data_IF_084879648906
#
_entry.id   IF_084879648906
#
_cell.length_a   1.000
_cell.length_b   1.000
_cell.length_c   1.000
_cell.angle_alpha   90.00
_cell.angle_beta   90.00
_cell.angle_gamma   90.00
#
_symmetry.space_group_name_H-M   'P 1'
#
loop_
_entity.id
_entity.type
_entity.pdbx_description
1 polymer ?
#
# COMPACT_ATOMS: atom_id res chain seq x y z
N UNK A 1 -11.61 -9.60 -15.21
CA UNK A 1 -11.25 -10.59 -13.06
C UNK A 1 -11.42 -10.03 -12.05
N UNK A 2 -12.43 -10.23 -11.22
CA UNK A 2 -12.49 -9.56 -10.01
C UNK A 2 -11.61 -9.44 -9.46
N UNK A 3 -10.99 -7.44 -9.08
CA UNK A 3 -9.57 -7.55 -8.13
C UNK A 3 -10.11 -7.84 -6.68
N UNK A 4 -8.95 -8.60 -5.92
CA UNK A 4 -8.56 -9.23 -5.39
C UNK A 4 -7.98 -9.16 -4.16
N UNK A 5 -8.16 -8.93 -2.75
CA UNK A 5 -6.80 -8.74 -1.92
C UNK A 5 -7.96 -10.20 -1.01
N UNK A 6 -6.16 -11.03 -1.04
CA UNK A 6 -6.23 -12.02 0.25
C UNK A 6 -5.04 -11.74 1.56
N UNK A 7 -5.94 -11.90 1.92
CA UNK A 7 -5.44 -12.11 3.34
C UNK A 7 -5.10 -13.36 3.85
N UNK A 8 -4.05 -13.46 5.06
CA UNK A 8 -3.00 -14.62 5.67
C UNK A 8 -2.50 -14.51 6.59
N UNK A 9 -2.20 -15.55 7.33
CA UNK A 9 -1.38 -15.55 8.60
C UNK A 9 -0.62 -16.85 8.43
N UNK A 10 0.82 -16.30 9.26
CA UNK A 10 1.61 -17.31 9.16
C UNK A 10 1.06 -18.16 11.16
N UNK A 11 0.59 -19.37 10.83
CA UNK A 11 0.38 -19.89 11.99
C UNK A 11 1.16 -20.27 13.03
N UNK A 12 2.60 -20.22 12.95
CA UNK A 12 3.87 -20.53 13.56
C UNK A 12 4.39 -19.23 13.80
N UNK A 13 3.95 -18.42 13.55
CA UNK A 13 4.97 -16.66 13.27
C UNK A 13 3.84 -15.49 13.80
N UNK A 14 4.20 -14.75 14.73
CA UNK A 14 3.16 -13.89 14.98
C UNK A 14 3.37 -12.67 13.86
N UNK A 15 3.21 -13.12 12.21
CA UNK A 15 3.37 -12.18 11.22
C UNK A 15 1.82 -12.62 10.25
N UNK A 16 1.62 -11.58 10.02
CA UNK A 16 0.33 -11.45 8.97
C UNK A 16 1.28 -10.92 7.55
N UNK A 17 -0.02 -11.85 6.52
CA UNK A 17 0.33 -11.18 5.12
C UNK A 17 -0.70 -11.23 4.67
N UNK A 18 -0.78 -9.86 3.65
CA UNK A 18 -1.86 -9.97 2.47
C UNK A 18 -1.27 -9.57 1.18
N UNK A 19 -1.69 -10.03 0.40
CA UNK A 19 -1.31 -9.68 -0.96
C UNK A 19 -2.76 -9.01 -2.11
N UNK A 20 -2.59 -7.61 -2.48
CA UNK A 20 -3.61 -7.44 -3.26
C UNK A 20 -3.12 -7.28 -5.24
N UNK A 21 -4.23 -7.66 -5.40
CA UNK A 21 -4.23 -7.51 -7.33
C UNK A 21 -5.65 -6.38 -7.48
N UNK A 22 -5.31 -5.19 -8.71
CA UNK A 22 -5.89 -4.16 -8.69
C UNK A 22 -5.85 -4.27 -10.13
N UNK A 23 -6.94 -4.76 -10.65
CA UNK A 23 -6.72 -5.05 -12.69
C UNK A 23 -7.96 -3.87 -13.10
N UNK A 24 -9.13 -3.67 -12.85
CA UNK A 24 -10.44 -3.19 -13.05
C UNK A 24 -10.51 -2.27 -12.36
N UNK A 25 -9.92 -1.83 -11.34
CA UNK A 25 -10.15 -0.59 -10.39
C UNK A 25 -9.01 0.25 -10.63
N UNK A 26 -7.60 -0.06 -11.35
CA UNK A 26 -6.77 0.54 -11.66
C UNK A 26 -6.99 0.95 -13.13
N UNK A 27 -7.39 0.21 -14.15
CA UNK A 27 -8.05 0.80 -15.04
C UNK A 27 -8.97 1.64 -15.20
N UNK A 28 -9.91 1.83 -14.45
CA UNK A 28 -11.10 2.72 -14.19
C UNK A 28 -10.34 3.92 -13.75
N UNK A 29 -9.49 4.03 -12.75
CA UNK A 29 -8.80 5.44 -12.39
C UNK A 29 -7.99 5.76 -13.31
N UNK A 30 -7.28 4.83 -14.22
CA UNK A 30 -6.10 5.67 -15.34
C UNK A 30 -7.16 6.00 -16.38
N UNK A 31 -8.35 5.38 -16.85
CA UNK A 31 -9.14 6.04 -18.03
C UNK A 31 -9.92 7.40 -17.68
N UNK A 32 -9.96 7.92 -16.45
CA UNK A 32 -10.55 9.40 -16.64
C UNK A 32 -9.31 10.01 -16.88
N UNK A 33 -8.02 10.06 -16.70
CA UNK A 33 -7.36 10.63 -16.89
C UNK A 33 -5.75 10.50 -17.29
N UNK A 34 -5.10 10.94 -18.17
CA UNK A 34 -3.99 10.57 -19.62
C UNK A 34 -3.00 11.19 -18.40
N UNK A 35 -2.18 10.18 -17.79
CA UNK A 35 -1.07 10.48 -16.92
C UNK A 35 0.55 9.60 -17.44
N UNK A 36 1.24 10.81 -17.23
CA UNK A 36 2.88 9.64 -17.62
C UNK A 36 2.92 8.59 -17.16
N UNK A 37 3.89 7.55 -18.03
CA UNK A 37 4.09 6.07 -16.86
C UNK A 37 4.82 6.40 -15.87
N UNK A 38 5.87 7.08 -15.52
CA UNK A 38 6.26 6.79 -14.04
C UNK A 38 5.16 7.94 -13.12
N UNK A 39 4.02 8.44 -13.35
CA UNK A 39 3.09 8.83 -12.37
C UNK A 39 2.04 7.33 -12.59
N UNK A 40 2.25 6.92 -13.58
CA UNK A 40 1.26 6.04 -13.17
C UNK A 40 1.53 4.80 -12.15
N UNK A 41 2.56 4.58 -12.17
CA UNK A 41 3.59 3.74 -11.76
C UNK A 41 3.07 4.10 -9.88
N UNK A 42 3.89 4.97 -9.74
CA UNK A 42 3.76 5.98 -8.19
C UNK A 42 2.36 6.04 -7.78
N UNK A 43 1.15 6.37 -8.89
CA UNK A 43 -0.47 6.61 -8.51
C UNK A 43 -0.73 5.17 -8.08
N UNK A 44 -0.40 3.79 -8.67
CA UNK A 44 -0.79 2.59 -8.55
C UNK A 44 0.06 1.84 -7.59
N UNK A 45 0.82 1.93 -7.62
CA UNK A 45 1.67 1.79 -6.15
C UNK A 45 0.74 2.57 -4.77
N UNK A 46 0.57 3.73 -4.84
CA UNK A 46 -0.42 4.30 -3.54
C UNK A 46 -1.32 3.49 -4.20
N UNK A 47 -2.29 3.33 -4.76
CA UNK A 47 -3.42 2.93 -4.59
C UNK A 47 -3.76 1.19 -3.92
N UNK A 48 -2.74 0.48 -4.59
CA UNK A 48 -2.34 -0.96 -3.86
C UNK A 48 -1.79 -0.68 -2.46
N UNK A 49 -0.89 -0.13 -1.87
CA UNK A 49 -1.25 0.24 -0.24
C UNK A 49 -1.98 0.76 0.28
N UNK A 50 -2.85 1.58 -0.49
CA UNK A 50 -3.90 2.18 0.35
C UNK A 50 -4.83 1.17 0.62
N UNK A 51 -4.91 -0.59 -1.02
CA UNK A 51 -6.08 -1.57 0.17
C UNK A 51 -5.04 -2.18 0.57
N UNK A 52 -4.26 -2.36 0.78
CA UNK A 52 -3.37 -3.31 1.82
C UNK A 52 -3.50 -2.43 3.02
N UNK A 53 -3.52 -1.58 3.50
CA UNK A 53 -3.21 -0.80 4.86
C UNK A 53 -4.41 -1.05 5.33
N UNK A 54 -5.90 -0.53 4.63
CA UNK A 54 -7.30 -0.62 4.60
C UNK A 54 -7.65 -1.48 5.47
N UNK A 55 -7.11 -3.14 4.81
CA UNK A 55 -7.53 -4.42 5.21
C UNK A 55 -7.89 -4.92 6.65
N UNK A 56 -6.86 -4.17 7.43
CA UNK A 56 -6.65 -3.91 8.86
C UNK A 56 -7.13 -3.37 9.58
N UNK A 57 -7.91 -2.23 9.18
CA UNK A 57 -8.47 -1.03 9.63
C UNK A 57 -9.63 -1.47 10.42
N UNK A 58 -9.75 -1.70 11.59
CA UNK A 58 -11.34 -1.94 12.64
C UNK A 58 -11.86 -0.14 12.37
N UNK A 59 -12.16 0.09 11.45
CA UNK A 59 -12.39 1.39 11.81
C UNK A 59 -13.72 1.77 10.23
N UNK A 60 -14.78 2.22 10.71
CA UNK A 60 -15.97 2.30 9.39
C UNK A 60 -15.24 4.11 9.15
N UNK A 61 -14.46 4.20 7.72
CA UNK A 61 -14.72 5.35 7.79
C UNK A 61 -13.31 5.07 6.36
N UNK A 62 -12.99 6.51 5.71
CA UNK A 62 -11.86 6.44 4.94
C UNK A 62 -10.19 6.15 5.01
N UNK A 63 -9.46 5.84 4.78
CA UNK A 63 -7.90 5.97 4.52
C UNK A 63 -7.76 6.61 3.59
N UNK A 64 -7.13 7.77 3.52
CA UNK A 64 -6.99 8.81 2.68
C UNK A 64 -5.26 9.18 2.41
N UNK A 65 -4.54 8.64 1.61
CA UNK A 65 -3.08 8.88 1.45
C UNK A 65 -2.84 9.76 0.49
N UNK A 66 -1.86 11.09 1.30
CA UNK A 66 -1.61 12.33 0.32
C UNK A 66 -0.41 12.48 0.03
N UNK A 67 0.39 12.38 -1.35
CA UNK A 67 1.57 13.08 -1.04
C UNK A 67 1.58 14.62 -2.00
N UNK A 68 2.34 15.50 -1.22
CA UNK A 68 2.13 16.47 -1.57
C UNK A 68 3.60 16.70 -2.42
N UNK A 69 4.02 17.47 -3.01
CA UNK A 69 5.38 17.36 -4.34
C UNK A 69 5.64 18.89 -4.75
N UNK A 70 6.85 19.32 -3.87
CA UNK A 70 7.50 20.38 -4.51
C UNK A 70 7.94 20.20 -6.43
N UNK A 71 7.68 19.26 -6.88
CA UNK A 71 8.23 19.03 -8.37
C UNK A 71 7.09 18.97 -9.46
N UNK A 72 7.55 18.32 -10.07
CA UNK A 72 6.33 17.99 -11.88
C UNK A 72 4.94 17.57 -10.72
N UNK A 73 4.97 16.48 -10.01
CA UNK A 73 4.18 16.22 -9.85
C UNK A 73 3.65 17.03 -8.08
N UNK A 74 2.75 17.71 -7.90
CA UNK A 74 2.03 18.42 -6.92
C UNK A 74 0.95 17.91 -6.11
N UNK A 75 0.54 17.13 -6.71
CA UNK A 75 -0.54 16.24 -5.70
C UNK A 75 -0.51 14.91 -6.01
N UNK A 76 -0.58 14.07 -5.24
CA UNK A 76 -1.03 12.29 -5.37
C UNK A 76 -2.17 12.22 -4.27
N UNK A 77 -2.85 11.63 -4.58
CA UNK A 77 -4.22 11.43 -3.60
C UNK A 77 -4.32 9.82 -3.87
N UNK A 78 -4.46 8.84 -2.89
CA UNK A 78 -5.52 7.95 -3.04
C UNK A 78 -6.56 7.95 -1.50
N UNK A 79 -7.26 7.41 -1.93
CA UNK A 79 -8.94 7.06 -0.60
C UNK A 79 -9.17 5.49 -0.96
N UNK A 80 -9.34 5.06 -0.06
CA UNK A 80 -9.70 3.59 0.32
C UNK A 80 -10.62 3.29 1.32
N UNK A 81 -11.84 3.30 0.88
CA UNK A 81 -12.72 3.13 2.63
C UNK A 81 -13.03 1.55 2.90
N UNK A 82 -13.85 1.40 3.92
CA UNK A 82 -13.66 0.09 4.96
C UNK A 82 -14.65 -0.77 3.75
N UNK A 83 -15.39 -0.40 2.49
CA UNK A 83 -16.00 -1.41 1.53
C UNK A 83 -14.76 -1.74 0.67
N UNK A 84 -13.40 -1.23 0.85
CA UNK A 84 -12.47 -1.66 -0.34
C UNK A 84 -13.04 -0.63 -1.56
N UNK A 85 -13.91 0.70 -1.53
CA UNK A 85 -14.31 1.58 -2.73
C UNK A 85 -13.02 2.34 -3.06
N UNK A 86 -12.44 2.67 -3.94
CA UNK A 86 -11.27 2.99 -3.86
C UNK A 86 -11.26 4.32 -5.35
N UNK A 87 -10.71 5.34 -5.12
CA UNK A 87 -10.41 6.23 -5.91
C UNK A 87 -8.56 6.53 -5.96
N UNK A 88 -8.70 7.58 -7.14
CA UNK A 88 -7.19 7.89 -6.60
C UNK A 88 -6.79 8.64 -8.09
N UNK A 89 -6.10 10.19 -7.84
CA UNK A 89 -5.42 11.45 -8.54
C UNK A 89 -4.52 11.91 -8.27
N UNK A 90 -4.28 12.25 -9.18
CA UNK A 90 -2.98 13.20 -9.62
C UNK A 90 -2.98 14.01 -9.96
N UNK A 91 -2.59 15.16 -9.58
CA UNK A 91 -2.07 17.01 -9.75
C UNK A 91 -0.75 16.87 -10.59
N UNK A 92 -0.28 17.62 -11.88
CA UNK A 92 0.85 17.82 -12.74
C UNK A 92 0.99 19.10 -11.79
N UNK A 93 2.17 20.04 -12.19
CA UNK A 93 2.17 21.40 -12.91
C UNK A 93 1.81 21.53 -14.06
N UNK A 94 1.10 22.58 -15.02
CA UNK A 94 0.85 23.31 -15.63
C UNK A 94 1.90 22.67 -16.88
N UNK A 95 3.28 22.83 -16.82
CA UNK A 95 3.97 22.76 -17.93
C UNK A 95 4.73 21.41 -17.15
N UNK A 96 4.03 20.46 -16.66
CA UNK A 96 5.10 19.65 -16.49
C UNK A 96 5.81 18.74 -17.91
N UNK A 97 6.70 18.49 -18.02
CA UNK A 97 7.64 17.27 -18.54
C UNK A 97 8.19 16.17 -17.47
N UNK A 98 7.47 14.98 -17.91
CA UNK A 98 7.60 13.68 -16.80
C UNK A 98 8.40 12.75 -18.03
N UNK A 99 9.53 12.52 -17.74
CA UNK A 99 10.38 11.24 -17.89
C UNK A 99 9.89 10.10 -17.71
N UNK A 100 9.63 8.72 -18.67
CA UNK A 100 8.88 7.77 -18.33
C UNK A 100 9.42 7.00 -17.68
N UNK A 101 10.78 7.25 -17.01
CA UNK A 101 11.77 6.38 -15.79
C UNK A 101 12.50 7.43 -14.89
N UNK A 102 11.61 8.28 -14.65
CA UNK A 102 11.65 9.47 -13.63
C UNK A 102 11.33 8.59 -12.18
N UNK A 103 12.24 9.13 -11.05
CA UNK A 103 11.79 8.26 -9.94
C UNK A 103 11.18 9.01 -9.01
N UNK A 104 10.55 8.87 -8.05
CA UNK A 104 9.75 9.15 -6.69
C UNK A 104 10.48 10.72 -6.61
N UNK A 105 11.95 10.72 -6.53
CA UNK A 105 12.26 12.42 -5.69
C UNK A 105 11.90 13.43 -6.73
N UNK A 106 12.64 13.10 -8.31
CA UNK A 106 12.87 13.91 -9.20
C UNK A 106 10.67 14.03 -9.65
N UNK A 107 10.10 13.56 -9.39
CA UNK A 107 8.90 13.91 -9.78
C UNK A 107 8.27 14.73 -8.64
N UNK A 108 8.18 14.40 -7.11
CA UNK A 108 7.42 15.27 -6.19
C UNK A 108 8.44 15.82 -5.11
N UNK A 109 9.50 15.42 -4.83
CA UNK A 109 10.48 15.83 -3.90
C UNK A 109 12.10 16.59 -4.59
N UNK A 110 12.25 16.97 -5.44
CA UNK A 110 13.41 17.54 -6.29
C UNK A 110 14.02 18.71 -5.72
N UNK A 111 13.25 19.69 -4.30
CA UNK A 111 13.78 20.19 -3.12
C UNK A 111 13.81 19.78 -2.18
N UNK A 112 13.11 18.59 -1.61
CA UNK A 112 13.45 18.05 -0.42
C UNK A 112 12.22 18.65 0.45
N UNK A 113 10.74 19.21 -0.40
CA UNK A 113 10.16 19.80 0.83
C UNK A 113 8.57 18.74 0.47
N UNK A 114 8.80 17.60 -0.31
CA UNK A 114 7.89 16.71 -0.20
C UNK A 114 7.14 16.16 1.16
N UNK A 115 5.91 15.86 1.71
CA UNK A 115 5.75 15.65 2.32
C UNK A 115 4.28 14.43 2.08
N UNK A 116 4.34 12.96 2.72
CA UNK A 116 3.60 12.87 2.94
C UNK A 116 2.43 12.68 3.99
N UNK A 117 1.17 12.25 4.12
CA UNK A 117 0.01 12.64 4.49
C UNK A 117 -1.05 11.39 4.78
N UNK A 118 -1.11 10.76 5.72
CA UNK A 118 -2.36 9.78 6.11
C UNK A 118 -3.12 10.62 6.89
N UNK A 119 -4.52 10.41 6.28
CA UNK A 119 -5.76 10.47 6.98
C UNK A 119 -6.83 9.57 6.83
N UNK A 120 -7.16 8.99 8.16
CA UNK A 120 -8.03 8.44 8.65
C UNK A 120 -9.34 9.42 8.89
N UNK A 121 -10.53 9.59 8.13
CA UNK A 121 -11.33 10.09 8.13
C UNK A 121 -13.14 9.22 8.57
N UNK A 122 -13.52 9.34 9.56
CA UNK A 122 -14.61 8.60 10.05
C UNK A 122 -15.69 8.58 9.52
N UNK A 123 -16.67 7.57 8.76
CA UNK A 123 -17.81 7.77 7.98
C UNK A 123 -18.76 8.99 8.67
N UNK A 124 -18.55 7.74 10.12
CA UNK A 124 -19.97 8.84 11.44
C UNK A 124 -19.43 9.70 12.47
N UNK A 125 -19.17 11.46 11.61
CA UNK A 125 -18.68 11.81 12.64
C UNK A 125 -19.57 12.47 13.42
N UNK A 126 -18.86 12.26 15.11
CA UNK A 126 -19.73 12.88 16.11
C UNK A 126 -19.18 14.60 15.98
N UNK A 127 -19.98 15.44 16.39
CA UNK A 127 -20.44 16.67 16.33
C UNK A 127 -18.77 17.16 16.80
N UNK A 128 -17.96 17.65 16.25
CA UNK A 128 -16.36 18.32 16.36
C UNK A 128 -15.35 17.56 16.44
N UNK A 129 -15.57 16.11 16.13
CA UNK A 129 -14.41 14.96 15.80
C UNK A 129 -13.55 15.38 14.66
N UNK A 130 -12.68 15.62 14.67
CA UNK A 130 -11.67 15.76 13.05
C UNK A 130 -10.74 14.76 13.28
N UNK A 131 -10.63 14.38 11.91
CA UNK A 131 -10.52 13.20 11.10
C UNK A 131 -8.52 13.35 11.90
N UNK A 132 -8.04 11.95 12.27
CA UNK A 132 -7.19 11.90 12.27
C UNK A 132 -5.94 11.84 11.57
N UNK A 133 -5.39 12.65 11.72
CA UNK A 133 -3.92 12.93 10.52
C UNK A 133 -2.46 12.87 11.29
N UNK A 134 -1.84 11.69 10.17
CA UNK A 134 -0.32 12.27 10.37
C UNK A 134 0.34 13.11 9.14
N UNK A 135 0.88 13.67 9.66
CA UNK A 135 2.12 14.38 8.65
C UNK A 135 3.34 14.45 8.34
N UNK A 136 3.98 13.78 7.97
CA UNK A 136 5.49 13.38 8.06
C UNK A 136 6.19 13.76 6.24
N UNK A 137 7.96 14.36 6.48
CA UNK A 137 8.37 14.54 5.65
C UNK A 137 8.58 13.02 4.49
N UNK A 138 8.60 13.60 2.90
CA UNK A 138 8.90 12.31 2.74
C UNK A 138 10.14 11.75 2.27
N UNK A 139 10.25 11.12 3.40
CA UNK A 139 11.20 10.27 3.64
C UNK A 139 11.65 8.88 2.66
N UNK A 140 12.31 8.55 1.80
CA UNK A 140 12.60 7.20 1.16
C UNK A 140 12.42 7.38 -0.62
N UNK A 141 13.20 6.18 -0.76
CA UNK A 141 13.57 6.49 -2.60
C UNK A 141 12.08 5.93 -3.18
N UNK A 142 11.16 4.54 -2.49
CA UNK A 142 9.65 4.28 -3.39
C UNK A 142 8.94 4.71 -2.32
N UNK A 143 7.52 4.42 -2.62
CA UNK A 143 6.43 5.14 -1.91
C UNK A 143 6.71 3.89 -0.88
N UNK A 144 6.56 2.42 -1.27
CA UNK A 144 6.56 1.85 -0.05
C UNK A 144 7.72 1.59 0.80
N UNK A 145 9.15 2.39 1.10
CA UNK A 145 9.88 3.04 1.80
C UNK A 145 9.07 4.03 2.73
N UNK A 146 8.67 5.35 2.20
CA UNK A 146 7.77 6.30 2.59
C UNK A 146 6.84 5.80 3.74
N UNK A 147 5.58 4.71 3.59
CA UNK A 147 4.97 4.04 4.25
C UNK A 147 5.49 3.35 5.22
N UNK A 148 6.53 2.31 4.74
CA UNK A 148 7.31 1.47 5.47
C UNK A 148 7.86 2.69 6.94
N UNK A 149 8.52 3.76 6.84
CA UNK A 149 9.22 4.79 7.44
C UNK A 149 7.62 5.60 8.44
N UNK A 150 6.68 5.58 7.77
CA UNK A 150 5.70 6.22 8.59
C UNK A 150 4.94 5.02 9.64
N UNK A 151 4.78 3.85 9.05
CA UNK A 151 4.39 2.49 10.22
C UNK A 151 5.07 2.55 11.22
N UNK A 152 6.28 2.47 10.87
CA UNK A 152 7.53 2.70 12.03
C UNK A 152 7.49 3.58 13.04
N UNK A 153 7.57 4.91 12.66
CA UNK A 153 7.89 6.04 13.34
C UNK A 153 6.63 6.42 13.92
N UNK A 154 5.54 6.64 13.37
CA UNK A 154 3.64 6.94 13.76
C UNK A 154 2.86 6.25 14.35
N UNK A 155 2.74 4.85 13.72
CA UNK A 155 2.39 3.61 13.98
C UNK A 155 2.84 2.63 14.84
N UNK A 156 4.11 2.89 15.27
CA UNK A 156 4.79 1.65 15.76
C UNK A 156 4.75 0.37 15.48
N UNK A 157 4.77 0.15 13.99
CA UNK A 157 4.20 -1.12 13.66
C UNK A 157 5.49 -1.50 12.68
N UNK A 158 5.85 -2.97 12.66
CA UNK A 158 6.65 -3.41 11.55
C UNK A 158 6.17 -4.05 10.87
N UNK A 159 6.66 -3.08 9.45
CA UNK A 159 5.45 -3.21 8.14
C UNK A 159 6.71 -3.40 7.32
N UNK A 160 6.74 -4.15 6.08
CA UNK A 160 7.31 -4.49 5.13
C UNK A 160 6.00 -4.52 4.18
N UNK A 161 6.38 -3.84 2.59
CA UNK A 161 6.00 -3.49 1.28
C UNK A 161 6.24 -3.53 0.49
N UNK A 162 6.21 -4.21 -0.67
CA UNK A 162 6.41 -4.58 -1.89
C UNK A 162 5.51 -4.41 -2.94
N UNK A 163 5.52 -3.15 -3.55
CA UNK A 163 4.30 -2.26 -4.43
C UNK A 163 5.04 -2.84 -6.00
N UNK A 164 4.18 -2.68 -6.78
CA UNK A 164 4.57 -3.08 -8.08
C UNK A 164 3.42 -2.03 -8.94
N UNK A 165 3.35 -1.67 -9.95
CA UNK A 165 2.13 -0.98 -10.91
C UNK A 165 2.52 -0.97 -12.55
N UNK A 166 1.86 -1.13 -13.19
CA UNK A 166 2.05 -1.06 -14.53
C UNK A 166 0.73 0.08 -15.34
N UNK A 167 0.76 -0.06 -16.48
CA UNK A 167 -0.64 0.80 -17.38
C UNK A 167 -1.68 -0.22 -17.37
N UNK A 168 -1.87 -1.46 -16.47
CA UNK A 168 -3.15 -2.58 -16.52
C UNK A 168 -2.99 -2.96 -15.42
N UNK A 169 -2.04 -2.94 -14.48
CA UNK A 169 -2.28 -3.68 -13.01
C UNK A 169 -1.54 -2.84 -12.10
N UNK A 170 -2.02 -2.97 -10.73
CA UNK A 170 -1.35 -2.32 -9.90
C UNK A 170 -1.38 -3.67 -8.52
N UNK A 171 -0.27 -4.11 -8.13
CA UNK A 171 -0.60 -5.28 -7.39
C UNK A 171 0.26 -4.88 -5.87
N UNK A 172 0.47 -5.52 -5.11
CA UNK A 172 1.02 -5.54 -3.48
C UNK A 172 1.15 -6.65 -3.00
N UNK A 173 2.48 -6.66 -2.13
CA UNK A 173 2.55 -7.80 -0.92
C UNK A 173 3.06 -7.07 0.27
N UNK A 174 1.89 -6.91 1.38
CA UNK A 174 2.13 -6.59 2.87
C UNK A 174 2.77 -7.96 3.80
N UNK A 175 3.77 -7.53 4.59
CA UNK A 175 3.76 -8.54 5.52
C UNK A 175 3.71 -7.35 6.67
N UNK A 176 3.31 -7.90 8.21
CA UNK A 176 3.20 -6.81 9.49
C UNK A 176 3.22 -7.79 10.63
N UNK A 177 4.59 -7.33 11.25
CA UNK A 177 4.67 -8.00 12.15
C UNK A 177 3.35 -8.00 13.55
N UNK A 178 2.33 -9.04 14.33
CA UNK A 178 1.61 -8.92 14.75
C UNK A 178 2.08 -8.60 16.87
N UNK A 179 1.68 -7.68 17.21
CA UNK A 179 1.64 -7.68 19.09
C UNK A 179 1.48 -8.96 19.41
N UNK A 180 2.19 -9.33 20.51
CA UNK A 180 2.54 -10.72 21.19
C UNK A 180 1.34 -10.70 22.07
N UNK A 181 0.51 -10.28 21.93
CA UNK A 181 -1.17 -10.03 22.79
C UNK A 181 -2.11 -10.38 22.26
N UNK A 182 -1.57 -12.14 22.15
CA UNK A 182 -2.78 -13.27 21.77
C UNK A 182 -2.48 -14.49 21.49
N UNK A 183 -1.72 -14.96 22.47
CA UNK A 183 -1.67 -16.55 22.65
C UNK A 183 -0.30 -17.31 21.32
N UNK A 184 0.21 -16.76 20.95
CA UNK A 184 1.82 -17.66 20.97
C UNK A 184 2.80 -16.79 21.76
N UNK A 185 2.80 -17.54 23.08
CA UNK A 185 4.10 -17.35 23.69
C UNK A 185 5.44 -17.53 23.09
N UNK A 186 5.82 -16.96 21.58
CA UNK A 186 7.28 -17.49 21.70
C UNK A 186 8.09 -16.32 22.06
N UNK A 187 9.62 -17.18 22.42
CA UNK A 187 10.60 -16.27 23.24
C UNK A 187 10.55 -14.92 22.01
N UNK A 188 10.45 -14.04 22.58
CA UNK A 188 10.75 -12.65 21.83
C UNK A 188 12.40 -12.91 20.61
N UNK A 189 13.15 -13.72 20.76
CA UNK A 189 14.01 -13.99 19.99
C UNK A 189 13.65 -15.13 18.99
N UNK A 190 12.62 -15.57 19.07
CA UNK A 190 12.10 -16.59 18.19
C UNK A 190 10.87 -15.56 17.29
N UNK A 191 10.35 -14.92 17.61
CA UNK A 191 9.36 -13.88 16.60
C UNK A 191 10.40 -13.13 15.98
N UNK A 192 11.06 -12.84 16.57
CA UNK A 192 12.24 -11.49 15.76
C UNK A 192 12.73 -12.72 14.83
N UNK A 193 13.04 -13.66 15.18
CA UNK A 193 13.84 -14.38 13.77
C UNK A 193 12.57 -14.97 12.80
N UNK A 194 11.60 -15.22 13.17
CA UNK A 194 10.51 -15.27 12.32
C UNK A 194 9.79 -14.54 11.63
N UNK A 195 9.98 -13.25 11.62
CA UNK A 195 9.91 -11.82 11.48
C UNK A 195 10.82 -11.57 10.28
N UNK A 196 12.03 -11.99 10.54
CA UNK A 196 13.13 -11.65 9.58
C UNK A 196 13.17 -12.82 8.66
N UNK A 197 12.99 -14.05 8.76
CA UNK A 197 12.41 -14.88 8.10
C UNK A 197 11.27 -14.31 7.24
N UNK A 198 10.26 -13.89 7.25
CA UNK A 198 9.45 -13.77 6.45
C UNK A 198 9.71 -12.50 5.86
N UNK A 199 10.76 -11.49 6.10
CA UNK A 199 10.71 -10.45 5.17
C UNK A 199 11.90 -10.90 4.19
N UNK A 200 12.41 -11.60 4.96
CA UNK A 200 14.26 -12.32 3.84
C UNK A 200 12.99 -12.83 2.92
N UNK A 201 12.18 -13.82 2.82
CA UNK A 201 11.53 -14.64 1.53
C UNK A 201 10.66 -13.50 1.29
N UNK A 202 10.04 -12.53 1.60
CA UNK A 202 9.61 -11.28 0.87
C UNK A 202 10.41 -10.15 -0.11
N UNK A 203 11.47 -10.41 0.90
CA UNK A 203 13.07 -9.69 0.04
C UNK A 203 13.37 -10.12 -1.40
N UNK A 204 12.71 -11.49 -1.56
CA UNK A 204 13.37 -12.54 -2.56
C UNK A 204 12.31 -12.42 -4.55
N UNK A 205 11.38 -11.26 -3.59
CA UNK A 205 10.33 -10.97 -4.90
C UNK A 205 10.67 -10.29 -6.12
N UNK A 206 10.52 -10.22 -6.71
CA UNK A 206 10.81 -9.09 -7.94
C UNK A 206 9.63 -8.47 -8.70
N UNK A 207 9.47 -7.20 -9.26
CA UNK A 207 8.22 -6.44 -9.20
C UNK A 207 7.75 -7.16 -10.70
N UNK A 208 8.66 -7.98 -11.41
CA UNK A 208 7.81 -8.74 -12.75
C UNK A 208 7.17 -10.15 -12.35
N UNK A 209 7.55 -10.50 -11.47
CA UNK A 209 6.77 -11.92 -10.66
C UNK A 209 5.30 -11.25 -9.73
N UNK A 210 5.78 -10.04 -9.66
CA UNK A 210 4.77 -9.21 -8.86
C UNK A 210 3.76 -8.75 -10.22
N UNK A 211 3.90 -8.03 -10.76
CA UNK A 211 3.02 -8.05 -12.23
C UNK A 211 2.74 -9.12 -12.84
N UNK A 212 3.36 -9.95 -13.23
CA UNK A 212 3.24 -11.19 -14.35
C UNK A 212 2.33 -12.30 -13.19
N UNK A 213 2.29 -12.38 -11.93
CA UNK A 213 2.07 -13.89 -11.48
C UNK A 213 0.73 -13.63 -10.34
N UNK A 214 -0.07 -14.71 -10.54
CA UNK A 214 -1.62 -14.97 -9.58
C UNK A 214 -1.24 -14.75 -8.17
N UNK A 215 -1.64 -13.94 -6.99
CA UNK A 215 -1.73 -14.43 -5.95
C UNK A 215 -1.61 -16.32 -5.65
N UNK A 216 -2.34 -16.70 -5.90
CA UNK A 216 -1.95 -18.13 -5.42
C UNK A 216 -1.01 -18.60 -5.82
N UNK A 217 -0.48 -18.77 -6.78
CA UNK A 217 1.14 -19.27 -7.40
C UNK A 217 2.42 -18.41 -6.48
N UNK A 218 2.31 -16.80 -6.19
CA UNK A 218 2.79 -16.33 -5.84
C UNK A 218 3.13 -16.64 -4.45
N UNK A 219 1.94 -16.89 -3.59
CA UNK A 219 1.87 -17.56 -2.10
C UNK A 219 2.67 -18.34 -1.82
N UNK A 220 2.54 -19.56 -2.94
CA UNK A 220 3.09 -20.89 -2.94
C UNK A 220 4.62 -20.64 -3.16
N UNK A 221 4.86 -19.69 -4.18
CA UNK A 221 6.68 -19.92 -4.42
C UNK A 221 7.16 -18.96 -2.82
N UNK A 222 6.66 -18.02 -2.67
CA UNK A 222 7.27 -17.17 -1.41
C UNK A 222 7.50 -18.12 -0.39
N UNK A 223 6.41 -19.02 0.14
CA UNK A 223 5.60 -19.57 1.69
C UNK A 223 5.35 -20.79 1.45
N UNK A 224 5.90 -21.63 0.87
CA UNK A 224 5.74 -23.19 0.52
C UNK A 224 5.98 -23.85 1.61
N UNK A 225 6.98 -23.48 2.67
CA UNK A 225 7.57 -24.42 3.66
C UNK A 225 6.52 -24.15 4.83
N UNK A 226 6.19 -23.06 4.97
CA UNK A 226 4.87 -21.94 6.16
C UNK A 226 4.07 -22.12 6.34
N UNK A 227 3.41 -22.81 7.06
CA UNK A 227 2.11 -23.44 7.61
C UNK A 227 1.43 -21.82 7.46
N UNK A 228 0.35 -21.91 6.49
CA UNK A 228 -0.26 -20.28 6.12
C UNK A 228 -1.97 -20.62 6.57
N UNK A 229 -2.79 -19.76 6.97
CA UNK A 229 -4.29 -19.83 7.07
C UNK A 229 -4.46 -18.95 6.09
N UNK A 230 -4.95 -19.33 5.29
CA UNK A 230 -5.76 -18.08 4.20
C UNK A 230 -7.19 -17.62 4.57
N UNK A 231 -7.32 -16.26 4.31
CA UNK A 231 -8.98 -16.23 4.65
C UNK A 231 -10.06 -15.64 3.48
N UNK A 232 -11.03 -15.49 3.94
CA UNK A 232 -11.84 -15.42 2.67
C UNK A 232 -11.01 -13.82 1.59
N UNK A 233 -11.44 -14.17 0.58
CA UNK A 233 -10.71 -12.82 -0.04
C UNK A 233 -11.91 -12.07 0.02
N UNK A 234 -11.23 -10.70 -0.32
CA UNK A 234 -12.06 -9.47 -0.01
C UNK A 234 -11.82 -8.73 -1.84
N UNK A 235 -12.65 -8.15 -2.30
CA UNK A 235 -12.99 -7.50 -3.87
C UNK A 235 -12.72 -6.10 -3.72
N UNK A 236 -11.83 -5.54 -3.89
CA UNK A 236 -11.67 -3.83 -3.81
C UNK A 236 -12.39 -3.52 -5.35
N UNK A 237 -12.78 -2.18 -5.09
CA UNK A 237 -13.48 -1.83 -6.69
C UNK A 237 -13.30 -0.40 -6.50
N UNK A 238 -13.83 0.13 -7.76
CA UNK A 238 -13.66 1.93 -8.39
C UNK A 238 -14.85 2.31 -7.85
N UNK A 239 -14.52 3.35 -6.88
CA UNK A 239 -16.05 4.37 -6.89
C UNK A 239 -15.48 5.53 -6.76
N UNK A 240 -16.38 6.66 -7.25
CA UNK A 240 -16.14 8.18 -7.15
C UNK A 240 -17.87 8.36 -6.79
N UNK A 241 -17.83 9.37 -5.60
CA UNK A 241 -18.84 10.34 -5.20
C UNK A 241 -19.23 11.39 -5.90
N UNK A 242 -18.44 11.60 -7.08
CA UNK A 242 -18.01 12.70 -8.02
C UNK A 242 -18.67 11.68 -9.43
#
# INVERSE_FOLDING_TARGET
MADTLQKFIFENAAVRGELVELSDTWRQVQSRRAYPKAVQILLGEMLSAAALLSANLKFNGSLIMQIHGDGPVRLLVVECNAALQMRATAKLAHDAVVPDDASLRQLVTPHGNGRFVITLDPLDKLPGQQPYQGIVPLDGDTIAAVIEHYMLRSEQLDTKLWLAADGQIARGLLLQKLPNEGGIDAPLDTALESWNRMVALGSTLKNAELLETDIATLMRRLFWEETIRIFEPAHPNFHCSC
#
